data_IF_109749767328
#
_entry.id   IF_109749767328
#
_cell.length_a   1.000
_cell.length_b   1.000
_cell.length_c   1.000
_cell.angle_alpha   90.00
_cell.angle_beta   90.00
_cell.angle_gamma   90.00
#
_symmetry.space_group_name_H-M   'P 1'
#
loop_
_entity.id
_entity.type
_entity.pdbx_description
1 polymer ?
#
# COMPACT_ATOMS: atom_id res chain seq x y z
N UNK A 1 2.57 -6.90 0.43
CA UNK A 1 1.14 -7.25 0.30
C UNK A 1 0.40 -5.36 0.10
N UNK A 2 -0.15 -4.86 -0.64
CA UNK A 2 -0.59 -3.44 -0.90
C UNK A 2 -2.26 -3.55 -0.45
N UNK A 3 -2.49 -2.84 0.33
CA UNK A 3 -4.07 -2.57 0.70
C UNK A 3 -4.17 -1.06 0.75
N UNK A 4 -5.91 -0.81 0.11
CA UNK A 4 -6.11 0.51 0.17
C UNK A 4 -6.55 0.55 1.25
N UNK A 5 -6.10 2.17 1.33
CA UNK A 5 -6.70 3.16 2.77
C UNK A 5 -8.27 2.35 3.32
N UNK A 6 -8.97 2.46 2.21
CA UNK A 6 -10.78 2.45 2.43
C UNK A 6 -10.63 1.48 3.22
N UNK A 7 -9.98 -0.03 2.54
CA UNK A 7 -10.19 -1.39 2.99
C UNK A 7 -9.80 -1.37 4.45
N UNK A 8 -8.32 -0.62 4.74
CA UNK A 8 -7.92 -0.43 5.99
C UNK A 8 -9.31 0.30 6.69
N UNK A 9 -9.34 1.23 6.61
CA UNK A 9 -11.40 2.08 7.20
C UNK A 9 -11.62 1.49 7.50
N UNK A 10 -12.51 0.37 6.73
CA UNK A 10 -13.80 -0.21 6.70
C UNK A 10 -13.17 -1.38 8.14
N UNK A 11 -12.23 -1.74 7.70
CA UNK A 11 -12.00 -2.62 8.92
C UNK A 11 -11.62 -2.46 9.96
N UNK A 12 -10.91 -1.07 10.47
CA UNK A 12 -11.43 -0.14 11.72
C UNK A 12 -12.42 -0.44 11.69
N UNK A 13 -13.41 0.38 11.04
CA UNK A 13 -14.58 0.09 11.80
C UNK A 13 -15.40 -0.68 12.02
N UNK A 14 -14.88 -2.27 11.80
CA UNK A 14 -15.57 -3.51 11.62
C UNK A 14 -14.97 -3.90 13.06
N UNK A 15 -14.03 -3.80 13.16
CA UNK A 15 -13.48 -3.95 14.41
C UNK A 15 -13.83 -3.29 15.38
N UNK A 16 -14.42 -1.93 15.39
CA UNK A 16 -14.88 -0.49 16.67
C UNK A 16 -16.49 -1.47 16.72
N UNK A 17 -17.06 -2.04 15.70
CA UNK A 17 -18.49 -2.64 15.95
C UNK A 17 -18.69 -3.84 16.48
N UNK A 18 -17.49 -4.85 16.47
CA UNK A 18 -17.60 -5.97 17.03
C UNK A 18 -17.64 -6.33 18.61
N UNK A 19 -18.81 -6.64 18.51
CA UNK A 19 -19.46 -6.73 20.27
C UNK A 19 -18.36 -7.37 21.10
N UNK A 20 -17.21 -8.90 20.81
CA UNK A 20 -16.17 -9.03 21.69
C UNK A 20 -15.01 -9.16 20.04
N UNK A 21 -14.34 -8.41 19.97
CA UNK A 21 -13.51 -8.49 18.63
C UNK A 21 -12.00 -8.98 19.23
N UNK A 22 -11.28 -9.85 18.34
CA UNK A 22 -10.02 -10.46 18.99
C UNK A 22 -9.33 -9.07 19.22
N UNK A 23 -8.08 -9.91 20.28
CA UNK A 23 -7.03 -8.44 19.95
C UNK A 23 -5.99 -7.94 19.28
N UNK A 24 -5.91 -9.06 17.95
CA UNK A 24 -4.97 -8.37 16.99
C UNK A 24 -5.49 -9.23 15.84
N UNK A 25 -6.18 -8.26 14.52
CA UNK A 25 -5.83 -8.75 13.52
C UNK A 25 -5.15 -8.35 12.28
N UNK A 26 -5.24 -8.99 11.62
CA UNK A 26 -4.29 -8.31 10.57
C UNK A 26 -5.18 -7.98 9.34
N UNK A 27 -4.41 -6.99 8.70
CA UNK A 27 -5.45 -6.13 7.74
C UNK A 27 -4.50 -6.06 6.58
N UNK A 28 -4.55 -7.08 5.67
CA UNK A 28 -4.16 -7.57 4.62
C UNK A 28 -5.03 -7.87 2.97
N UNK A 29 -4.54 -8.13 2.25
CA UNK A 29 -5.14 -8.57 0.77
C UNK A 29 -4.81 -10.27 0.93
N UNK A 30 -3.85 -10.35 1.46
CA UNK A 30 -3.30 -12.16 0.84
C UNK A 30 -2.32 -12.05 -0.17
N UNK A 31 -2.15 -11.11 -0.74
CA UNK A 31 -1.66 -10.79 -1.97
C UNK A 31 -0.11 -10.35 -2.45
N UNK A 32 0.87 -11.14 -2.51
CA UNK A 32 2.13 -10.56 -2.46
C UNK A 32 2.39 -9.78 -4.59
N UNK A 33 2.73 -8.60 -4.36
CA UNK A 33 3.20 -7.80 -5.61
C UNK A 33 4.49 -7.47 -5.28
N UNK A 34 5.47 -7.58 -6.42
CA UNK A 34 6.73 -7.40 -6.04
C UNK A 34 7.03 -5.82 -6.66
N UNK A 35 7.89 -5.21 -6.48
CA UNK A 35 8.40 -3.22 -6.71
C UNK A 35 8.45 -3.40 -7.60
N UNK A 36 8.94 -4.41 -8.98
CA UNK A 36 8.56 -4.45 -10.05
C UNK A 36 7.34 -4.33 -10.55
N UNK A 37 6.29 -5.08 -10.11
CA UNK A 37 4.84 -5.68 -10.79
C UNK A 37 4.41 -4.12 -10.47
N UNK A 38 4.46 -3.55 -9.24
CA UNK A 38 4.15 -2.35 -8.93
C UNK A 38 4.28 -1.37 -9.77
N UNK A 39 5.33 -1.03 -10.01
CA UNK A 39 6.19 -0.48 -10.78
C UNK A 39 5.18 -0.45 -12.24
N UNK A 40 5.67 -1.32 -12.91
CA UNK A 40 4.54 -1.79 -13.82
C UNK A 40 3.37 -1.38 -13.81
N UNK A 41 2.04 -1.71 -13.45
CA UNK A 41 0.79 -1.65 -13.01
C UNK A 41 0.61 0.35 -12.95
N UNK A 42 1.58 0.95 -12.08
CA UNK A 42 1.73 2.36 -11.88
C UNK A 42 1.96 3.19 -13.31
N UNK A 43 2.73 2.79 -14.08
CA UNK A 43 3.32 3.27 -15.58
C UNK A 43 2.04 2.91 -16.23
N UNK A 44 1.57 1.21 -16.42
CA UNK A 44 0.19 1.22 -16.85
C UNK A 44 -1.01 2.18 -17.12
N UNK A 45 -1.07 2.57 -15.78
CA UNK A 45 -2.60 3.34 -15.22
C UNK A 45 -1.96 4.61 -15.53
N UNK A 46 -0.76 5.28 -15.49
CA UNK A 46 -0.64 6.44 -15.78
C UNK A 46 0.18 7.04 -17.30
N UNK A 47 -0.18 5.72 -17.83
CA UNK A 47 0.61 6.42 -19.47
C UNK A 47 1.80 6.55 -19.87
N UNK A 48 2.91 6.61 -18.99
CA UNK A 48 4.21 6.94 -18.75
C UNK A 48 5.07 6.10 -18.05
N UNK A 49 6.78 5.98 -18.64
CA UNK A 49 7.65 5.39 -17.62
C UNK A 49 8.15 5.93 -16.60
N UNK A 50 8.17 5.46 -15.66
CA UNK A 50 8.52 5.86 -14.34
C UNK A 50 10.28 5.92 -14.26
N UNK A 51 11.13 6.91 -14.42
CA UNK A 51 12.77 7.02 -13.66
C UNK A 51 12.85 5.68 -12.70
N UNK A 52 13.61 4.75 -12.70
CA UNK A 52 13.80 3.72 -11.62
C UNK A 52 15.25 3.71 -11.59
N UNK A 53 15.88 4.13 -10.38
CA UNK A 53 17.24 3.92 -10.21
C UNK A 53 17.51 3.15 -8.78
N UNK A 54 18.06 2.06 -9.20
CA UNK A 54 18.20 0.54 -8.54
C UNK A 54 19.13 0.84 -7.68
N UNK A 55 19.29 0.71 -6.12
CA UNK A 55 20.31 0.50 -5.20
C UNK A 55 20.60 -0.77 -4.72
N UNK A 56 21.47 -0.55 -4.10
CA UNK A 56 21.95 -2.03 -2.90
C UNK A 56 20.43 -2.55 -2.06
N UNK A 57 20.00 -3.60 -1.76
CA UNK A 57 19.56 -4.24 -0.92
C UNK A 57 19.93 -3.91 0.28
N UNK A 58 19.17 -3.08 1.59
CA UNK A 58 19.22 -3.17 2.95
C UNK A 58 19.74 -4.11 3.33
N UNK A 59 20.06 -4.87 4.37
CA UNK A 59 20.18 -5.63 5.21
C UNK A 59 19.02 -6.43 5.71
N UNK A 60 18.19 -4.96 6.36
CA UNK A 60 17.36 -5.20 7.32
C UNK A 60 15.84 -5.31 6.44
N UNK A 61 15.53 -5.20 5.35
CA UNK A 61 14.94 -5.10 4.42
C UNK A 61 14.12 -6.91 4.17
N UNK A 62 12.78 -6.67 4.20
CA UNK A 62 11.73 -7.95 4.39
C UNK A 62 11.66 -8.04 3.00
N UNK A 63 12.05 -9.76 2.27
CA UNK A 63 11.73 -9.76 1.12
C UNK A 63 10.53 -10.31 0.43
N UNK A 64 9.54 -10.25 1.89
CA UNK A 64 8.34 -10.90 1.70
C UNK A 64 7.68 -10.35 2.82
N UNK A 65 6.77 -9.52 2.39
CA UNK A 65 5.60 -9.20 3.47
C UNK A 65 3.86 -9.02 3.17
N UNK A 66 3.59 -10.86 3.19
CA UNK A 66 2.33 -10.76 2.81
C UNK A 66 1.30 -11.56 4.27
N UNK A 67 0.04 -10.57 4.71
CA UNK A 67 -0.55 -10.88 5.48
C UNK A 67 -1.33 -11.62 5.52
N UNK A 68 -2.01 -12.95 6.57
CA UNK A 68 -3.04 -13.54 6.24
C UNK A 68 -4.31 -12.62 7.07
N UNK A 69 -5.13 -12.68 6.03
CA UNK A 69 -6.68 -11.61 7.00
C UNK A 69 -7.64 -12.75 7.46
N UNK A 70 -7.26 -14.01 6.97
CA UNK A 70 -8.31 -14.85 7.26
C UNK A 70 -9.21 -14.83 8.68
N UNK A 71 -8.27 -14.66 10.00
CA UNK A 71 -8.90 -14.03 10.74
C UNK A 71 -10.19 -13.06 11.17
N UNK A 72 -9.96 -12.17 10.56
CA UNK A 72 -10.69 -10.88 10.15
C UNK A 72 -11.85 -11.10 9.55
N UNK A 73 -11.41 -12.14 8.22
CA UNK A 73 -12.47 -12.48 7.29
C UNK A 73 -13.31 -13.23 8.32
N UNK A 74 -12.97 -14.09 8.74
CA UNK A 74 -13.97 -15.22 9.75
C UNK A 74 -14.66 -14.53 10.94
N UNK A 75 -14.27 -13.56 11.65
CA UNK A 75 -14.46 -13.05 12.94
C UNK A 75 -15.36 -12.38 12.03
N UNK A 76 -15.38 -11.26 11.78
CA UNK A 76 -16.35 -9.90 11.28
C UNK A 76 -16.65 -9.75 9.56
N UNK A 77 -16.44 -10.93 9.14
CA UNK A 77 -16.67 -11.30 7.57
C UNK A 77 -16.25 -9.95 6.39
N UNK A 78 -15.12 -9.79 6.83
CA UNK A 78 -14.79 -8.47 6.24
C UNK A 78 -13.52 -9.35 4.86
N UNK A 79 -13.66 -8.44 3.92
CA UNK A 79 -12.41 -8.83 3.12
C UNK A 79 -12.29 -7.43 2.06
N UNK A 80 -11.49 -7.33 1.45
CA UNK A 80 -10.68 -6.07 0.76
C UNK A 80 -11.54 -5.94 -0.02
N UNK A 81 -11.87 -4.75 -1.20
CA UNK A 81 -12.49 -4.49 -2.17
C UNK A 81 -12.03 -4.02 -2.99
N UNK A 82 -11.06 -3.26 -2.78
CA UNK A 82 -10.34 -2.43 -3.94
C UNK A 82 -9.08 -2.66 -4.28
N UNK A 83 -9.04 -3.38 -5.53
CA UNK A 83 -8.38 -3.68 -6.18
C UNK A 83 -6.66 -2.93 -5.75
N UNK A 84 -5.39 -3.26 -6.50
CA UNK A 84 -4.46 -2.69 -6.55
C UNK A 84 -4.17 -2.11 -7.71
N UNK A 85 -4.99 -2.46 -8.82
CA UNK A 85 -4.49 -1.40 -10.28
C UNK A 85 -6.01 -0.40 -9.78
N UNK A 86 -6.69 -0.14 -9.16
CA UNK A 86 -8.28 0.70 -8.53
C UNK A 86 -7.29 1.66 -7.70
N UNK A 87 -6.94 0.96 -6.96
CA UNK A 87 -6.66 1.59 -5.70
C UNK A 87 -5.15 2.74 -6.25
N UNK A 88 -4.49 2.17 -7.27
CA UNK A 88 -3.54 3.48 -8.09
C UNK A 88 -4.01 4.41 -9.21
N UNK A 89 -5.41 4.01 -9.78
CA UNK A 89 -5.65 5.15 -10.43
C UNK A 89 -6.65 6.08 -9.40
N UNK A 90 -6.96 4.99 -8.43
CA UNK A 90 -7.53 6.39 -7.35
C UNK A 90 -6.95 7.37 -6.93
N UNK A 91 -5.61 7.26 -6.43
CA UNK A 91 -4.56 7.74 -6.10
C UNK A 91 -3.75 8.81 -7.27
N UNK A 92 -3.77 8.46 -8.25
CA UNK A 92 -3.55 9.05 -9.68
C UNK A 92 -4.56 10.22 -9.84
N UNK A 93 -5.82 10.04 -9.78
CA UNK A 93 -6.38 11.15 -9.85
C UNK A 93 -6.95 11.83 -8.60
N UNK A 94 -6.18 11.49 -7.38
CA UNK A 94 -6.24 12.39 -6.47
C UNK A 94 -5.15 13.41 -6.50
N UNK A 95 -4.01 13.15 -6.84
CA UNK A 95 -2.98 13.78 -6.98
C UNK A 95 -2.95 14.39 -8.67
N UNK A 96 -3.69 14.44 -9.31
CA UNK A 96 -4.10 15.26 -10.18
C UNK A 96 -5.18 16.53 -10.03
N UNK A 97 -5.66 16.25 -9.00
CA UNK A 97 -6.51 16.84 -8.72
C UNK A 97 -6.07 17.83 -7.47
N UNK A 98 -5.56 17.47 -6.94
CA UNK A 98 -4.25 18.32 -5.82
C UNK A 98 -3.57 19.43 -6.63
N UNK A 99 -3.89 20.90 -6.00
CA UNK A 99 -3.03 22.31 -6.81
C UNK A 99 -1.77 21.66 -6.52
N UNK A 100 -0.98 22.18 -7.85
CA UNK A 100 0.41 21.67 -7.86
C UNK A 100 1.04 22.72 -7.09
N UNK A 101 1.42 22.28 -5.68
CA UNK A 101 2.37 22.75 -5.31
C UNK A 101 3.70 23.31 -6.18
N UNK A 102 3.47 24.28 -6.30
CA UNK A 102 5.15 24.93 -7.31
C UNK A 102 6.66 24.73 -6.77
N UNK A 103 7.29 24.08 -7.16
CA UNK A 103 8.65 23.37 -6.68
C UNK A 103 8.17 22.26 -6.05
N UNK A 104 7.91 21.05 -6.41
CA UNK A 104 8.89 19.61 -5.49
C UNK A 104 10.12 19.96 -5.57
N UNK A 105 10.93 20.47 -4.56
CA UNK A 105 12.41 19.87 -4.06
C UNK A 105 12.40 18.40 -4.36
N UNK A 106 13.49 18.15 -4.94
CA UNK A 106 13.77 16.50 -4.74
C UNK A 106 13.88 16.21 -3.32
N UNK A 107 13.32 15.55 -2.98
CA UNK A 107 13.26 14.93 -1.41
C UNK A 107 14.60 14.48 -1.42
N UNK A 108 15.59 14.88 -1.11
CA UNK A 108 16.75 14.18 -0.79
C UNK A 108 16.79 13.73 1.29
N UNK A 109 16.53 12.06 0.84
CA UNK A 109 16.61 11.38 1.87
C UNK A 109 17.76 11.41 2.10
N UNK A 110 18.64 11.95 2.59
CA UNK A 110 19.80 11.82 3.71
C UNK A 110 19.66 10.95 4.37
N UNK A 111 20.21 9.44 4.23
CA UNK A 111 20.25 8.43 5.17
C UNK A 111 21.62 9.14 6.23
N UNK A 112 22.17 8.88 7.22
CA UNK A 112 23.46 9.16 8.03
C UNK A 112 24.42 7.97 7.49
N UNK A 113 25.55 8.22 6.58
CA UNK A 113 26.25 6.68 6.35
C UNK A 113 26.64 6.61 7.84
N UNK A 114 26.65 5.64 7.98
CA UNK A 114 26.68 4.56 9.48
C UNK A 114 28.13 4.50 9.61
N UNK A 115 29.01 5.19 10.61
CA UNK A 115 30.85 4.92 10.51
C UNK A 115 30.96 3.98 11.19
#
# INVERSE_FOLDING_TARGET
>A
DYVHIDDVASALVAMVEAPEPAPIYNVGTGRGTSLVALIEQVEAVLGRSALVRRDEARRADLRRNVLDAGLLERDLTWKPRVSLEEGIARLAAHFDRAPRRASALPIRLDFPSSG
#
